data_IF_080506801182
#
_entry.id   IF_080506801182
#
_cell.length_a   1.000
_cell.length_b   1.000
_cell.length_c   1.000
_cell.angle_alpha   90.00
_cell.angle_beta   90.00
_cell.angle_gamma   90.00
#
_symmetry.space_group_name_H-M   'P 1'
#
loop_
_entity.id
_entity.type
_entity.pdbx_description
1 polymer ?
#
# COMPACT_ATOMS: atom_id res chain seq x y z
N UNK A 1 22.12 10.28 -2.31
CA UNK A 1 21.63 10.89 -0.85
C UNK A 1 20.79 12.28 -1.76
N UNK A 2 20.31 12.43 -2.09
CA UNK A 2 19.39 13.11 -0.49
C UNK A 2 17.88 12.26 -0.72
N UNK A 3 16.82 12.82 -0.01
CA UNK A 3 16.48 13.66 1.39
C UNK A 3 16.09 12.72 2.38
N UNK A 4 17.32 12.90 3.33
CA UNK A 4 17.34 12.69 4.66
C UNK A 4 16.65 13.24 5.26
N UNK A 5 15.60 13.06 5.04
CA UNK A 5 14.80 14.18 6.57
C UNK A 5 15.71 14.42 7.88
N UNK A 6 16.27 15.79 7.83
CA UNK A 6 16.50 16.19 9.39
C UNK A 6 15.68 15.46 10.31
N UNK A 7 15.90 14.45 11.00
CA UNK A 7 14.67 14.02 12.42
C UNK A 7 15.14 14.85 13.09
N UNK A 8 14.11 15.22 13.07
CA UNK A 8 13.68 16.21 14.38
C UNK A 8 13.50 15.32 15.69
N UNK A 9 13.82 16.10 16.67
CA UNK A 9 14.33 15.37 18.01
C UNK A 9 12.80 14.64 18.22
N UNK A 10 11.56 15.10 17.85
CA UNK A 10 10.23 15.10 17.88
C UNK A 10 9.80 13.57 17.37
N UNK A 11 10.82 13.14 16.15
CA UNK A 11 10.44 12.02 15.28
C UNK A 11 10.74 11.20 16.05
N UNK A 12 12.12 11.13 16.35
CA UNK A 12 13.05 10.58 17.35
C UNK A 12 12.26 9.73 18.31
N UNK A 13 12.23 10.94 18.93
CA UNK A 13 10.91 10.47 20.61
C UNK A 13 9.83 9.99 20.17
N UNK A 14 9.27 10.12 19.30
CA UNK A 14 7.65 9.67 19.07
C UNK A 14 8.08 8.07 18.68
N UNK A 15 8.80 8.12 17.75
CA UNK A 15 9.74 6.42 17.38
C UNK A 15 9.80 5.80 18.40
N UNK A 16 10.68 6.30 19.61
CA UNK A 16 11.36 5.88 20.68
C UNK A 16 9.84 5.66 21.89
N UNK A 17 8.84 6.85 22.12
CA UNK A 17 7.64 6.27 22.66
C UNK A 17 6.95 5.10 21.95
N UNK A 18 6.76 5.38 20.81
CA UNK A 18 6.13 4.14 20.62
C UNK A 18 6.11 2.56 20.18
N UNK A 19 7.65 3.03 20.18
CA UNK A 19 8.16 1.47 20.58
C UNK A 19 8.32 0.99 22.07
N UNK A 20 7.78 1.84 23.04
CA UNK A 20 7.61 2.04 24.63
C UNK A 20 6.35 0.89 24.75
N UNK A 21 6.27 -0.11 24.73
CA UNK A 21 5.50 -1.23 24.99
C UNK A 21 5.12 -1.39 26.18
N UNK A 22 5.83 -0.46 27.39
CA UNK A 22 6.49 -1.43 28.84
C UNK A 22 4.94 -1.34 29.73
N UNK A 23 3.99 -0.54 29.44
CA UNK A 23 2.84 -0.78 30.25
C UNK A 23 1.75 -1.67 29.53
N UNK A 24 1.70 -1.79 28.47
CA UNK A 24 0.84 -2.88 27.60
C UNK A 24 0.48 -4.13 28.38
N UNK A 25 -0.92 -4.10 28.39
CA UNK A 25 -1.38 -5.34 29.20
C UNK A 25 -1.45 -6.25 27.37
N UNK A 26 -1.20 -5.81 26.44
CA UNK A 26 -1.88 -6.81 24.96
C UNK A 26 -1.10 -5.81 23.75
N UNK A 27 -0.50 -6.50 22.99
CA UNK A 27 -0.63 -5.71 21.53
C UNK A 27 -1.28 -6.09 20.75
N UNK A 28 -1.83 -5.23 20.00
CA UNK A 28 -2.69 -5.67 18.46
C UNK A 28 -1.69 -4.94 16.98
N UNK A 29 -1.51 -6.08 16.10
CA UNK A 29 -1.23 -5.76 15.90
C UNK A 29 -1.94 -6.22 14.01
N UNK A 30 -1.63 -5.07 13.02
CA UNK A 30 -2.41 -5.80 11.97
C UNK A 30 -1.48 -6.40 10.56
N UNK A 31 -1.19 -7.41 11.22
CA UNK A 31 -0.47 -8.82 10.32
C UNK A 31 -1.37 -10.03 10.51
N UNK A 32 -0.86 -10.80 10.08
CA UNK A 32 -1.21 -12.58 10.35
C UNK A 32 -0.08 -13.07 10.37
N UNK A 33 -0.26 -14.53 10.94
CA UNK A 33 0.74 -15.33 11.56
C UNK A 33 1.61 -15.80 10.06
N UNK A 34 0.49 -16.29 8.78
CA UNK A 34 0.75 -16.91 7.88
C UNK A 34 1.64 -15.89 6.81
N UNK A 35 1.91 -14.48 7.09
CA UNK A 35 3.00 -13.66 6.49
C UNK A 35 4.05 -13.41 7.46
N UNK A 36 4.16 -12.88 8.91
CA UNK A 36 4.92 -13.14 9.98
C UNK A 36 5.17 -13.72 10.97
N UNK A 37 4.80 -15.10 10.82
CA UNK A 37 5.20 -15.92 11.79
C UNK A 37 6.50 -15.99 12.75
N UNK A 38 7.72 -15.79 12.36
CA UNK A 38 9.15 -16.00 12.41
C UNK A 38 8.94 -14.79 13.68
N UNK A 39 8.70 -13.51 12.97
CA UNK A 39 8.84 -12.13 13.52
C UNK A 39 7.77 -12.06 14.76
N UNK A 40 6.68 -12.76 14.86
CA UNK A 40 5.44 -13.02 15.77
C UNK A 40 6.15 -13.47 16.65
N UNK A 41 6.83 -14.57 16.02
CA UNK A 41 7.17 -15.69 17.26
C UNK A 41 8.11 -15.12 18.53
N UNK A 42 9.06 -14.30 17.63
CA UNK A 42 10.13 -13.67 18.49
C UNK A 42 9.74 -12.35 19.53
N UNK A 43 9.01 -11.46 18.82
CA UNK A 43 8.37 -10.06 19.31
C UNK A 43 7.50 -11.03 20.51
N UNK A 44 6.64 -12.44 20.79
CA UNK A 44 6.28 -13.10 21.71
C UNK A 44 7.02 -13.42 22.61
N UNK A 45 7.64 -13.79 22.45
CA UNK A 45 9.30 -14.60 23.45
C UNK A 45 10.19 -12.86 24.16
N UNK A 46 9.83 -11.68 23.17
CA UNK A 46 10.80 -10.46 23.92
C UNK A 46 9.99 -9.79 24.79
N UNK A 47 8.31 -9.71 24.80
CA UNK A 47 7.83 -8.74 25.21
C UNK A 47 6.49 -9.04 26.44
N UNK A 48 6.71 -10.58 25.98
CA UNK A 48 5.53 -11.41 27.11
C UNK A 48 4.65 -11.33 27.86
N UNK A 49 3.81 -10.36 26.59
CA UNK A 49 2.35 -9.94 26.79
C UNK A 49 1.94 -10.56 25.59
N UNK A 50 0.67 -10.57 25.40
CA UNK A 50 -0.19 -11.38 24.46
C UNK A 50 -0.05 -10.02 23.09
N UNK A 51 0.14 -11.00 21.86
CA UNK A 51 -0.08 -10.30 20.47
C UNK A 51 -1.12 -11.10 20.16
N UNK A 52 -1.71 -10.21 19.44
CA UNK A 52 -3.13 -10.87 18.60
C UNK A 52 -2.60 -9.72 17.14
N UNK A 53 -2.45 -11.22 16.32
CA UNK A 53 -2.43 -10.49 14.57
C UNK A 53 -3.79 -10.80 14.26
N UNK A 54 -4.54 -9.47 14.09
CA UNK A 54 -5.13 -9.61 13.53
C UNK A 54 -5.79 -9.09 12.34
N UNK A 55 -4.58 -9.13 11.51
CA UNK A 55 -4.69 -7.80 10.29
C UNK A 55 -5.31 -9.19 9.02
N UNK A 56 -5.43 -8.86 7.69
CA UNK A 56 -5.60 -7.29 7.54
C UNK A 56 -7.10 -6.46 7.91
N UNK A 57 -6.83 -5.70 8.32
CA UNK A 57 -7.66 -4.99 9.40
C UNK A 57 -8.89 -4.48 8.10
N UNK A 58 -8.60 -4.66 7.10
CA UNK A 58 -9.19 -3.51 5.97
C UNK A 58 -10.37 -5.01 5.60
N UNK A 59 -10.45 -5.97 5.52
CA UNK A 59 -11.44 -7.27 5.35
C UNK A 59 -11.94 -6.86 6.55
N UNK A 60 -11.61 -7.06 7.78
CA UNK A 60 -12.41 -7.57 9.13
C UNK A 60 -13.51 -6.15 9.53
N UNK A 61 -12.86 -4.80 9.25
CA UNK A 61 -14.07 -3.90 9.60
C UNK A 61 -13.82 -3.18 8.06
N UNK A 62 -15.04 -3.43 7.23
CA UNK A 62 -14.62 -2.55 6.16
C UNK A 62 -15.53 -1.61 6.61
N UNK A 63 -14.59 -0.81 6.85
CA UNK A 63 -15.08 1.06 7.05
C UNK A 63 -15.83 1.76 6.14
N UNK A 64 -17.66 1.79 5.95
CA UNK A 64 -18.35 2.56 5.93
C UNK A 64 -17.48 3.98 5.18
N UNK A 65 -16.79 4.36 6.19
CA UNK A 65 -16.46 5.85 6.41
C UNK A 65 -14.78 5.57 5.58
N UNK A 66 -14.13 6.29 4.69
CA UNK A 66 -13.03 6.68 4.51
C UNK A 66 -12.17 7.56 5.45
N UNK A 67 -11.31 7.02 5.78
CA UNK A 67 -9.98 7.82 6.61
C UNK A 67 -9.61 8.84 6.06
N UNK A 68 -10.05 9.84 4.67
CA UNK A 68 -9.68 10.52 4.18
C UNK A 68 -10.43 11.92 4.23
N UNK A 69 -9.83 12.87 4.57
CA UNK A 69 -11.24 14.05 5.06
C UNK A 69 -11.21 14.57 3.46
N UNK A 70 -11.12 14.17 2.27
CA UNK A 70 -11.31 14.18 0.65
C UNK A 70 -11.61 13.29 0.78
N UNK A 71 -13.07 13.53 0.14
CA UNK A 71 -13.88 12.73 -0.82
C UNK A 71 -13.19 12.34 -2.36
N UNK A 72 -13.56 10.79 -2.37
CA UNK A 72 -13.18 9.54 -3.41
C UNK A 72 -13.67 10.07 -4.54
N UNK A 73 -12.90 10.37 -6.02
CA UNK A 73 -13.27 10.40 -7.24
C UNK A 73 -14.11 8.74 -7.55
N UNK A 74 -14.93 8.56 -7.15
CA UNK A 74 -15.53 7.48 -7.85
C UNK A 74 -15.70 7.33 -9.86
N UNK A 75 -15.48 8.50 -10.11
CA UNK A 75 -15.39 8.42 -11.70
C UNK A 75 -14.35 7.69 -12.60
N UNK A 76 -12.94 6.95 -11.55
CA UNK A 76 -12.04 6.64 -12.23
C UNK A 76 -12.89 5.23 -12.20
N UNK A 77 -13.34 4.72 -11.49
CA UNK A 77 -14.24 3.27 -11.98
C UNK A 77 -14.91 3.29 -13.10
N UNK A 78 -15.77 3.66 -13.59
CA UNK A 78 -16.32 3.58 -14.80
C UNK A 78 -15.21 4.14 -16.01
N UNK A 79 -14.20 4.47 -15.87
CA UNK A 79 -13.06 4.49 -16.77
C UNK A 79 -12.09 3.20 -16.83
N UNK A 80 -12.22 2.98 -15.24
CA UNK A 80 -11.66 1.08 -15.52
C UNK A 80 -12.73 -0.23 -16.26
N UNK A 81 -13.86 0.36 -16.07
CA UNK A 81 -14.75 -1.01 -16.56
C UNK A 81 -14.38 -0.94 -18.23
N UNK A 82 -13.98 0.56 -18.69
CA UNK A 82 -13.65 0.38 -20.15
C UNK A 82 -12.72 -0.39 -20.70
N UNK A 83 -11.55 -0.72 -19.63
CA UNK A 83 -10.12 -1.35 -19.96
C UNK A 83 -10.21 -2.63 -20.12
N UNK A 84 -8.97 -3.44 -20.41
CA UNK A 84 -9.20 -4.80 -20.51
C UNK A 84 -8.50 -5.12 -19.55
N UNK A 85 -8.68 -6.36 -18.58
CA UNK A 85 -8.33 -7.21 -17.72
C UNK A 85 -6.93 -6.84 -17.43
N UNK A 86 -6.30 -6.54 -16.01
CA UNK A 86 -4.93 -6.86 -15.48
C UNK A 86 -4.28 -5.85 -16.81
N UNK A 87 -4.59 -4.63 -17.25
CA UNK A 87 -3.56 -3.91 -18.32
C UNK A 87 -3.52 -2.72 -17.63
N UNK A 88 -4.53 -2.25 -16.27
CA UNK A 88 -3.91 -0.87 -16.24
C UNK A 88 -3.16 -0.74 -14.66
N UNK A 89 -2.00 -0.12 -14.90
CA UNK A 89 -0.91 0.03 -13.70
C UNK A 89 -1.62 1.21 -12.55
N UNK A 90 -2.20 1.29 -11.51
CA UNK A 90 -2.39 2.13 -10.53
C UNK A 90 -1.16 2.67 -10.08
N UNK A 91 -1.16 4.25 -9.63
CA UNK A 91 -0.15 4.79 -9.04
C UNK A 91 -0.68 5.51 -7.91
N UNK A 92 -0.40 5.36 -6.67
CA UNK A 92 -0.38 6.00 -5.72
C UNK A 92 1.13 5.91 -4.63
N UNK A 93 1.76 6.65 -5.28
CA UNK A 93 2.86 7.20 -5.04
C UNK A 93 3.03 8.35 -3.78
N UNK A 94 1.88 9.21 -3.64
CA UNK A 94 1.99 9.76 -2.13
C UNK A 94 0.79 9.32 -1.69
N UNK A 95 1.51 8.82 -0.79
CA UNK A 95 0.81 8.79 0.95
C UNK A 95 0.29 9.91 1.37
N UNK A 96 -0.53 10.25 2.38
CA UNK A 96 -0.89 11.33 2.67
C UNK A 96 0.01 12.60 3.07
N UNK A 97 1.15 12.42 3.11
CA UNK A 97 2.42 12.94 3.72
C UNK A 97 3.60 13.12 2.89
N UNK A 98 3.40 12.52 1.21
CA UNK A 98 5.04 12.85 0.54
C UNK A 98 4.47 13.85 -0.66
N UNK A 99 5.72 14.60 -1.29
CA UNK A 99 5.50 15.79 -1.74
C UNK A 99 6.36 15.73 -3.06
N UNK A 100 6.15 16.16 -4.20
CA UNK A 100 6.48 15.59 -5.01
C UNK A 100 7.40 17.00 -5.74
N UNK A 101 8.79 16.79 -6.42
CA UNK A 101 9.04 18.41 -7.06
C UNK A 101 8.48 18.41 -8.18
N UNK A 102 8.97 19.30 -9.34
CA UNK A 102 8.15 19.50 -10.55
C UNK A 102 9.15 18.57 -11.75
N UNK A 103 10.57 18.26 -11.33
CA UNK A 103 11.24 17.40 -11.80
C UNK A 103 10.99 15.58 -12.12
N UNK A 104 10.56 15.56 -10.86
CA UNK A 104 10.00 14.23 -10.42
C UNK A 104 8.93 13.96 -11.24
N UNK A 105 8.05 15.15 -11.05
CA UNK A 105 6.31 14.76 -11.51
C UNK A 105 6.76 15.22 -13.28
N UNK A 106 7.80 15.74 -14.10
CA UNK A 106 8.14 15.16 -15.18
C UNK A 106 8.64 13.70 -16.16
N UNK A 107 9.44 13.08 -14.92
CA UNK A 107 9.95 12.06 -15.55
C UNK A 107 9.15 11.33 -14.86
N UNK A 108 7.79 11.15 -13.89
CA UNK A 108 6.65 10.32 -13.68
C UNK A 108 6.16 10.11 -14.85
N UNK A 109 5.86 11.28 -15.31
CA UNK A 109 4.45 11.50 -16.53
C UNK A 109 4.90 11.18 -17.77
N UNK A 110 5.99 11.38 -17.87
CA UNK A 110 6.82 10.88 -19.21
C UNK A 110 7.53 9.39 -19.34
N UNK A 111 7.32 8.96 -18.08
CA UNK A 111 7.56 7.62 -18.00
C UNK A 111 6.50 6.61 -17.77
N UNK A 112 5.51 7.39 -17.32
CA UNK A 112 4.62 6.64 -18.04
C UNK A 112 3.69 6.41 -19.39
N UNK A 113 4.15 7.61 -19.84
CA UNK A 113 3.54 8.16 -21.68
C UNK A 113 4.41 6.76 -22.28
N UNK A 114 5.31 6.95 -22.18
CA UNK A 114 6.40 6.29 -23.00
C UNK A 114 6.56 4.28 -22.51
N UNK A 115 5.58 4.40 -21.15
CA UNK A 115 5.61 2.48 -20.78
C UNK A 115 4.49 2.18 -21.58
N UNK A 116 3.55 3.17 -22.62
CA UNK A 116 2.78 2.57 -22.89
C UNK A 116 1.67 1.62 -22.45
N UNK A 117 1.31 2.01 -21.41
CA UNK A 117 0.55 0.94 -20.60
C UNK A 117 -0.77 2.05 -20.00
N UNK A 118 -1.72 1.44 -20.02
CA UNK A 118 -2.52 1.98 -19.55
C UNK A 118 -2.63 2.50 -17.98
N UNK A 119 -2.95 3.68 -17.48
CA UNK A 119 -2.51 3.84 -16.34
C UNK A 119 -3.95 5.04 -15.44
N UNK A 120 -3.86 4.89 -14.52
CA UNK A 120 -4.48 5.74 -13.24
C UNK A 120 -3.28 6.15 -12.42
N UNK A 121 -3.46 7.47 -11.98
CA UNK A 121 -2.78 7.92 -11.32
C UNK A 121 -3.75 9.26 -10.28
N UNK A 122 -3.34 8.49 -8.91
CA UNK A 122 -4.00 9.59 -7.92
C UNK A 122 -2.84 10.37 -7.39
N UNK A 123 -3.10 11.51 -7.82
CA UNK A 123 -2.35 13.10 -6.95
C UNK A 123 -2.65 13.94 -7.07
N UNK A 124 -2.54 14.39 -5.59
CA UNK A 124 -2.90 15.84 -5.08
C UNK A 124 -2.04 17.14 -5.77
N UNK A 125 -2.91 18.26 -6.03
CA UNK A 125 -1.94 19.40 -6.90
C UNK A 125 -1.29 19.62 -5.36
N UNK A 126 -1.35 19.25 -3.94
CA UNK A 126 -0.82 20.11 -3.16
C UNK A 126 0.69 19.29 -3.03
N UNK A 127 0.55 18.16 -3.66
CA UNK A 127 2.00 17.32 -3.45
C UNK A 127 2.87 18.00 -4.29
N UNK A 128 2.62 18.82 -5.43
CA UNK A 128 3.71 18.89 -5.95
C UNK A 128 4.13 20.14 -5.50
N UNK A 129 5.44 20.24 -5.13
CA UNK A 129 6.39 21.50 -4.21
C UNK A 129 6.87 22.41 -5.81
N UNK A 130 6.67 23.48 -5.78
CA UNK A 130 7.54 24.68 -6.41
C UNK A 130 6.52 25.09 -7.95
N UNK A 131 5.65 24.61 -8.05
CA UNK A 131 4.49 25.27 -9.10
C UNK A 131 3.44 25.72 -8.59
N UNK A 132 3.37 26.94 -9.15
CA UNK A 132 2.17 28.07 -9.08
C UNK A 132 0.97 27.78 -9.83
N UNK A 133 1.12 26.70 -11.36
CA UNK A 133 0.23 26.24 -11.99
C UNK A 133 -0.66 24.82 -11.82
N UNK A 134 -0.31 23.87 -10.78
CA UNK A 134 -0.40 22.79 -10.69
C UNK A 134 -1.33 21.72 -10.72
N UNK A 135 -2.81 22.61 -11.22
CA UNK A 135 -4.05 21.90 -11.87
C UNK A 135 -4.13 22.02 -13.18
N UNK A 136 -3.57 23.18 -13.79
CA UNK A 136 -3.16 23.45 -15.36
C UNK A 136 -2.60 21.90 -15.79
N UNK A 137 -1.14 21.53 -15.35
CA UNK A 137 -0.06 21.17 -15.68
C UNK A 137 -0.75 19.63 -15.59
N UNK A 138 -1.64 19.66 -14.49
CA UNK A 138 -2.25 17.65 -14.20
C UNK A 138 -3.17 17.95 -15.34
N UNK A 139 -3.88 18.74 -15.82
CA UNK A 139 -5.19 18.63 -16.36
C UNK A 139 -4.56 18.88 -18.15
N UNK A 140 -3.03 19.36 -18.54
CA UNK A 140 -2.79 19.21 -19.83
C UNK A 140 -2.00 17.90 -19.71
N UNK A 141 -1.20 16.88 -19.00
CA UNK A 141 -0.94 16.03 -18.85
C UNK A 141 -2.04 14.99 -19.03
N UNK A 142 -3.33 15.44 -18.88
CA UNK A 142 -4.73 13.97 -18.74
C UNK A 142 -4.77 14.25 -20.11
N UNK A 143 -4.96 15.51 -20.80
CA UNK A 143 -5.70 15.71 -22.00
C UNK A 143 -4.91 15.12 -22.78
N UNK A 144 -3.46 14.77 -22.94
CA UNK A 144 -2.47 14.44 -23.48
C UNK A 144 -2.61 12.94 -23.79
N UNK A 145 -3.07 12.42 -22.68
CA UNK A 145 -3.18 10.79 -22.80
C UNK A 145 -4.26 10.26 -22.31
N UNK A 146 -5.61 10.88 -22.72
CA UNK A 146 -7.07 10.71 -22.77
C UNK A 146 -7.65 9.53 -23.12
N UNK A 147 -6.79 8.78 -24.05
CA UNK A 147 -7.29 7.39 -24.35
C UNK A 147 -6.97 6.50 -23.36
N UNK A 148 -5.84 6.52 -22.90
CA UNK A 148 -4.56 5.42 -21.67
C UNK A 148 -4.41 6.21 -20.29
N UNK A 149 -4.70 7.20 -20.49
CA UNK A 149 -4.30 7.54 -19.05
C UNK A 149 -5.35 8.17 -17.82
N UNK A 150 -5.58 8.08 -17.12
CA UNK A 150 -7.00 8.81 -15.97
C UNK A 150 -6.13 9.52 -14.54
N UNK A 151 -6.28 10.71 -14.51
CA UNK A 151 -5.68 11.40 -13.19
C UNK A 151 -7.09 11.81 -12.31
N UNK A 152 -6.67 11.45 -10.95
CA UNK A 152 -7.70 11.96 -9.54
C UNK A 152 -7.10 12.37 -9.02
N UNK A 153 -7.77 13.31 -8.22
CA UNK A 153 -6.98 13.74 -7.08
C UNK A 153 -6.99 13.03 -5.94
N UNK A 154 -7.81 11.99 -5.52
CA UNK A 154 -7.94 11.06 -4.82
C UNK A 154 -9.20 9.84 -5.25
N UNK A 155 -8.41 8.69 -5.18
CA UNK A 155 -8.99 7.50 -5.66
C UNK A 155 -9.25 6.67 -4.56
N UNK A 156 -10.20 5.81 -4.62
CA UNK A 156 -11.36 4.99 -4.00
C UNK A 156 -10.48 3.99 -4.07
N UNK A 157 -8.63 3.67 -3.59
CA UNK A 157 -7.85 2.86 -3.52
C UNK A 157 -8.45 1.40 -3.89
N UNK A 158 -9.24 1.24 -2.32
CA UNK A 158 -9.52 -0.32 -2.44
C UNK A 158 -10.66 -1.02 -3.18
N UNK A 159 -11.52 -0.18 -3.83
CA UNK A 159 -12.37 -0.22 -4.86
C UNK A 159 -11.40 -0.69 -6.29
N UNK A 160 -10.31 0.50 -6.58
CA UNK A 160 -9.94 -0.03 -7.99
C UNK A 160 -8.67 -0.88 -7.80
N UNK A 161 -8.31 -1.47 -6.36
CA UNK A 161 -7.35 -2.17 -6.27
C UNK A 161 -7.96 -4.00 -6.14
N UNK A 162 -9.00 -3.65 -5.90
CA UNK A 162 -10.08 -5.27 -6.35
C UNK A 162 -10.81 -4.90 -8.22
N UNK A 163 -10.69 -3.62 -8.74
CA UNK A 163 -11.12 -3.70 -9.97
C UNK A 163 -10.03 -4.52 -11.19
N UNK A 164 -10.63 -5.42 -11.69
CA UNK A 164 -9.99 -7.18 -12.60
C UNK A 164 -9.25 -6.41 -13.64
N UNK A 165 -10.08 -4.98 -13.82
CA UNK A 165 -8.51 -4.22 -15.07
C UNK A 165 -7.28 -3.79 -14.43
N UNK A 166 -7.27 -3.95 -13.23
CA UNK A 166 -5.77 -3.44 -12.35
C UNK A 166 -5.06 -4.47 -12.43
N UNK A 167 -3.71 -4.51 -12.80
CA UNK A 167 -2.60 -5.21 -13.09
C UNK A 167 -1.35 -5.09 -12.43
N UNK A 168 -1.73 -4.00 -11.92
CA UNK A 168 -0.11 -3.54 -11.00
C UNK A 168 -0.19 -2.44 -10.42
N UNK A 169 0.25 -2.24 -8.83
CA UNK A 169 0.50 -1.08 -8.44
C UNK A 169 1.34 -0.45 -8.01
N UNK A 170 1.90 0.57 -8.48
CA UNK A 170 2.92 1.77 -7.99
C UNK A 170 2.57 2.43 -6.68
N UNK A 171 3.39 1.76 -5.75
CA UNK A 171 2.84 2.15 -3.80
C UNK A 171 4.52 2.49 -3.51
N UNK A 172 4.44 3.43 -2.67
CA UNK A 172 5.51 3.50 -1.60
C UNK A 172 5.73 2.60 -0.62
N UNK A 173 4.39 1.67 -0.68
CA UNK A 173 4.88 0.48 0.27
C UNK A 173 4.53 0.59 1.93
N UNK A 174 3.89 1.69 1.84
CA UNK A 174 3.13 1.54 3.48
C UNK A 174 2.04 0.36 3.57
N UNK A 175 2.21 0.32 4.86
CA UNK A 175 1.79 -1.30 5.14
C UNK A 175 0.30 -1.34 4.90
N UNK A 176 -0.43 -0.52 5.20
CA UNK A 176 -2.32 -0.42 4.20
C UNK A 176 -2.00 -0.66 3.12
N UNK A 177 -1.92 -0.40 2.22
CA UNK A 177 -1.38 -0.33 0.60
C UNK A 177 -0.85 -1.25 0.31
N UNK A 178 -0.31 -1.97 1.47
CA UNK A 178 0.57 -3.58 1.11
C UNK A 178 -0.47 -4.66 1.36
N UNK A 179 -1.23 -4.48 2.48
CA UNK A 179 -2.00 -5.34 2.67
C UNK A 179 -3.05 -5.17 1.52
N UNK A 180 -3.91 -4.46 0.88
CA UNK A 180 -4.70 -4.04 0.61
C UNK A 180 -4.26 -4.46 -0.77
N UNK A 181 -3.29 -4.52 -1.31
CA UNK A 181 -2.51 -5.15 -2.91
C UNK A 181 -2.54 -6.43 -3.08
N UNK A 182 -1.67 -7.17 -1.93
CA UNK A 182 -1.92 -8.35 -1.48
C UNK A 182 -3.03 -9.12 -1.59
N UNK A 183 -4.35 -8.08 -0.72
CA UNK A 183 -5.69 -8.91 -0.59
C UNK A 183 -6.51 -8.59 -1.94
N UNK A 184 -5.87 -8.24 -3.09
CA UNK A 184 -6.40 -8.39 -4.45
C UNK A 184 -5.68 -9.00 -5.43
N UNK A 185 -4.35 -9.39 -4.91
CA UNK A 185 -3.98 -10.42 -6.13
C UNK A 185 -3.31 -9.12 -6.95
N UNK A 186 -2.60 -7.75 -6.58
CA UNK A 186 -1.57 -7.31 -7.58
C UNK A 186 -0.53 -6.86 -7.21
N UNK A 187 0.38 -7.10 -8.19
CA UNK A 187 1.64 -6.92 -7.69
C UNK A 187 2.30 -5.55 -7.90
N UNK A 188 3.04 -5.49 -7.11
CA UNK A 188 3.52 -3.95 -6.99
C UNK A 188 5.04 -3.36 -7.67
N UNK A 189 4.88 -2.22 -7.82
CA UNK A 189 6.44 -1.19 -8.12
C UNK A 189 6.52 -0.59 -6.82
N UNK A 190 7.66 -0.78 -6.24
CA UNK A 190 7.97 -0.31 -4.72
C UNK A 190 8.80 0.68 -4.63
N UNK A 191 8.21 1.92 -4.32
CA UNK A 191 9.17 2.86 -4.50
C UNK A 191 9.12 4.17 -2.70
N UNK A 192 9.89 3.19 -2.04
CA UNK A 192 9.64 3.41 -0.62
C UNK A 192 10.20 4.89 -0.45
N UNK A 193 9.29 5.68 0.43
CA UNK A 193 9.99 7.31 0.92
C UNK A 193 10.46 7.09 2.22
N UNK A 194 10.24 6.68 3.46
CA UNK A 194 10.76 6.72 4.94
C UNK A 194 9.92 5.41 5.89
N UNK A 195 10.39 5.68 6.78
CA UNK A 195 10.52 4.84 7.76
C UNK A 195 10.02 3.06 7.40
N UNK A 196 8.72 2.67 8.03
CA UNK A 196 8.64 1.14 7.88
C UNK A 196 8.81 0.67 6.18
N UNK A 197 8.10 1.87 5.56
CA UNK A 197 8.04 1.99 4.20
C UNK A 197 9.28 1.00 3.25
N UNK A 198 10.34 1.47 3.75
CA UNK A 198 11.94 0.84 3.29
C UNK A 198 11.66 -1.19 3.27
N UNK A 199 11.40 -1.13 4.66
CA UNK A 199 11.56 -2.33 5.33
C UNK A 199 10.05 -3.07 4.47
N UNK A 200 9.22 -2.73 4.23
CA UNK A 200 8.08 -3.06 3.50
C UNK A 200 8.44 -3.21 2.02
N UNK A 201 9.13 -2.68 1.54
CA UNK A 201 9.84 -2.91 -0.12
C UNK A 201 10.72 -3.99 0.01
N UNK A 202 11.43 -4.35 0.78
CA UNK A 202 12.19 -5.08 0.83
C UNK A 202 11.61 -6.74 1.39
N UNK A 203 10.43 -6.78 2.08
CA UNK A 203 9.87 -7.73 2.16
C UNK A 203 9.33 -7.99 0.79
N UNK A 204 8.33 -7.08 0.01
CA UNK A 204 7.52 -7.28 -0.90
C UNK A 204 9.02 -7.92 -2.43
N UNK A 205 9.99 -7.10 -2.55
CA UNK A 205 10.60 -7.64 -3.34
C UNK A 205 11.48 -9.06 -3.51
N UNK A 206 12.23 -9.07 -1.89
CA UNK A 206 13.33 -9.87 -1.70
C UNK A 206 12.71 -11.06 -1.13
N UNK A 207 11.74 -11.30 -0.19
CA UNK A 207 11.31 -12.33 0.59
C UNK A 207 10.07 -13.02 0.02
N UNK A 208 8.79 -12.25 -0.53
CA UNK A 208 7.98 -12.59 -1.31
C UNK A 208 8.17 -12.20 -2.44
N UNK A 209 9.08 -12.02 -3.63
CA UNK A 209 8.75 -12.00 -4.66
C UNK A 209 7.73 -11.32 -5.77
N UNK A 210 6.57 -10.38 -5.16
CA UNK A 210 5.72 -9.66 -5.63
C UNK A 210 6.23 -8.37 -6.02
N UNK A 211 7.15 -7.91 -6.30
CA UNK A 211 6.85 -6.40 -6.45
C UNK A 211 8.30 -6.66 -7.37
N UNK A 212 8.51 -4.95 -8.08
CA UNK A 212 9.86 -4.48 -8.08
C UNK A 212 10.27 -3.15 -7.93
N UNK A 213 11.56 -3.17 -7.27
CA UNK A 213 11.79 -1.96 -7.02
C UNK A 213 12.19 -0.91 -7.94
N UNK A 214 11.59 0.46 -7.65
CA UNK A 214 11.91 1.25 -8.84
C UNK A 214 12.86 1.67 -7.87
N UNK A 215 14.04 1.69 -8.62
CA UNK A 215 15.19 2.49 -7.64
C UNK A 215 15.64 4.21 -8.19
N UNK A 216 15.11 4.66 -9.31
CA UNK A 216 15.40 5.74 -9.42
C UNK A 216 14.05 6.55 -10.14
N UNK A 217 13.63 7.37 -9.91
CA UNK A 217 12.73 8.70 -10.66
C UNK A 217 13.39 9.18 -12.14
N UNK A 218 13.43 8.14 -13.04
CA UNK A 218 13.82 8.85 -14.40
C UNK A 218 13.16 7.96 -15.62
N UNK A 219 12.46 8.88 -16.54
CA UNK A 219 11.40 8.11 -17.38
C UNK A 219 11.72 7.24 -17.90
N UNK A 220 12.83 6.70 -18.19
CA UNK A 220 13.49 4.90 -18.78
C UNK A 220 13.52 3.92 -18.03
N UNK A 221 14.18 4.22 -16.46
CA UNK A 221 13.33 3.10 -15.40
C UNK A 221 12.31 2.89 -15.29
N UNK A 222 11.34 4.17 -15.06
CA UNK A 222 9.97 4.11 -15.08
C UNK A 222 9.20 3.27 -16.21
N UNK A 223 9.25 3.43 -17.03
CA UNK A 223 8.95 3.11 -18.76
C UNK A 223 9.35 1.46 -18.48
N UNK A 224 10.32 1.26 -18.16
CA UNK A 224 10.82 -0.26 -18.39
C UNK A 224 10.38 -0.86 -17.19
N UNK A 225 10.10 -0.69 -15.94
CA UNK A 225 9.62 -1.25 -15.02
C UNK A 225 8.27 -1.07 -15.10
N UNK A 226 7.69 -0.09 -15.69
CA UNK A 226 6.16 -0.39 -16.00
C UNK A 226 6.16 -1.79 -16.99
N UNK A 227 6.79 -1.43 -18.17
CA UNK A 227 6.46 -3.14 -18.88
C UNK A 227 7.18 -4.07 -18.26
N UNK A 228 8.28 -4.35 -17.14
CA UNK A 228 8.49 -5.68 -16.84
C UNK A 228 7.51 -6.09 -15.94
N UNK A 229 6.78 -5.33 -15.00
CA UNK A 229 5.38 -5.73 -14.26
C UNK A 229 4.25 -5.78 -14.62
N UNK A 230 4.15 -5.44 -16.04
CA UNK A 230 2.92 -5.63 -16.95
C UNK A 230 2.57 -6.81 -17.77
N UNK A 231 4.05 -6.76 -18.75
CA UNK A 231 3.92 -7.61 -19.52
C UNK A 231 5.31 -8.23 -20.20
N UNK A 232 6.31 -7.91 -19.00
CA UNK A 232 7.55 -8.96 -19.49
C UNK A 232 7.44 -10.77 -18.72
N UNK A 233 8.77 -10.64 -18.75
CA UNK A 233 8.94 -12.24 -18.25
C UNK A 233 9.01 -12.32 -16.97
N UNK A 234 8.99 -11.54 -16.16
CA UNK A 234 8.90 -11.69 -14.53
C UNK A 234 7.49 -11.72 -14.34
N UNK A 235 6.69 -11.18 -14.99
CA UNK A 235 4.90 -10.88 -14.68
C UNK A 235 4.18 -12.05 -14.50
N UNK A 236 4.83 -13.13 -14.95
CA UNK A 236 4.29 -14.60 -14.68
C UNK A 236 4.47 -15.50 -13.17
N UNK A 237 5.57 -15.00 -13.19
CA UNK A 237 6.33 -15.47 -11.63
C UNK A 237 5.94 -14.31 -10.26
N UNK A 238 6.31 -13.07 -10.71
CA UNK A 238 4.91 -11.59 -9.63
C UNK A 238 3.42 -12.21 -9.66
N UNK A 239 2.76 -12.61 -10.94
CA UNK A 239 1.40 -12.81 -10.91
C UNK A 239 1.12 -14.56 -9.89
N UNK A 240 2.34 -15.03 -9.71
CA UNK A 240 2.06 -16.45 -9.12
C UNK A 240 2.43 -16.29 -7.37
N UNK A 241 3.05 -15.59 -7.10
CA UNK A 241 3.49 -15.08 -6.27
C UNK A 241 2.61 -14.89 -5.30
N UNK A 242 2.04 -13.74 -6.03
CA UNK A 242 0.82 -12.42 -5.49
C UNK A 242 -0.50 -13.22 -5.08
N UNK A 243 -0.83 -14.22 -6.14
CA UNK A 243 -1.44 -15.01 -5.88
C UNK A 243 -2.09 -16.21 -4.73
N UNK A 244 -0.72 -16.55 -4.75
CA UNK A 244 -0.75 -17.43 -3.40
C UNK A 244 -0.68 -16.81 -2.22
N UNK A 245 -0.14 -15.42 -2.21
CA UNK A 245 -0.24 -14.54 -1.02
C UNK A 245 -2.21 -14.02 -0.79
N UNK A 246 -2.48 -13.94 -1.99
CA UNK A 246 -4.01 -13.60 -1.19
C UNK A 246 -4.66 -14.61 -1.30
N UNK A 247 -4.28 -15.74 -1.82
CA UNK A 247 -5.07 -17.16 -1.27
C UNK A 247 -4.36 -17.51 0.80
N UNK A 248 -3.56 -17.17 0.94
CA UNK A 248 -2.58 -17.44 2.00
C UNK A 248 -4.23 -16.47 2.89
N UNK A 249 -3.82 -15.01 2.72
CA UNK A 249 -5.03 -14.10 3.37
C UNK A 249 -6.41 -14.02 3.27
N UNK A 250 -6.64 -14.94 2.02
CA UNK A 250 -8.19 -15.44 1.96
C UNK A 250 -8.75 -16.51 3.16
N UNK A 251 -7.54 -17.53 3.34
CA UNK A 251 -7.37 -18.65 4.38
C UNK A 251 -7.32 -18.14 5.54
N UNK A 252 -7.02 -17.11 5.89
CA UNK A 252 -6.88 -16.67 7.43
C UNK A 252 -7.77 -16.16 7.71
N UNK A 253 -9.00 -15.90 6.72
CA UNK A 253 -10.38 -15.40 7.45
C UNK A 253 -11.58 -16.07 7.19
N UNK A 254 -11.34 -17.29 6.96
CA UNK A 254 -12.10 -18.81 6.85
C UNK A 254 -12.78 -18.93 8.87
N UNK A 255 -14.05 -18.96 8.44
CA UNK A 255 -14.73 -18.94 9.47
C UNK A 255 -14.57 -19.55 10.49
N UNK A 256 -13.64 -20.89 10.21
CA UNK A 256 -13.64 -22.15 11.26
C UNK A 256 -12.28 -22.46 11.43
N UNK A 257 -11.17 -21.89 10.46
CA UNK A 257 -9.74 -22.35 10.91
C UNK A 257 -9.09 -20.91 10.49
N UNK A 258 -9.24 -19.75 9.98
CA UNK A 258 -8.06 -18.69 10.02
C UNK A 258 -7.84 -18.27 11.09
N UNK A 259 -6.88 -17.91 11.17
CA UNK A 259 -5.92 -17.25 12.53
C UNK A 259 -5.86 -16.16 12.15
N UNK A 260 -6.75 -15.25 11.91
CA UNK A 260 -6.99 -14.19 11.68
C UNK A 260 -8.69 -13.66 13.27
N UNK A 261 -9.44 -14.80 12.84
CA UNK A 261 -10.72 -14.90 12.73
C UNK A 261 -10.46 -15.33 14.67
N UNK A 262 -9.26 -15.84 14.77
CA UNK A 262 -9.31 -16.41 16.15
C UNK A 262 -8.48 -15.37 16.98
N UNK A 263 -7.69 -15.14 16.42
CA UNK A 263 -7.00 -14.34 17.45
C UNK A 263 -8.02 -12.98 17.26
N UNK A 264 -9.13 -12.33 16.56
CA UNK A 264 -10.03 -11.71 17.17
C UNK A 264 -10.53 -11.70 18.03
N UNK A 265 -11.19 -13.54 18.04
CA UNK A 265 -12.02 -13.56 19.17
C UNK A 265 -11.35 -13.80 20.45
N UNK A 266 -10.07 -14.72 20.43
CA UNK A 266 -9.12 -14.22 21.30
C UNK A 266 -9.02 -12.79 22.01
N UNK A 267 -9.09 -12.13 21.24
CA UNK A 267 -8.98 -10.37 21.83
C UNK A 267 -10.01 -10.03 22.28
N UNK A 268 -11.14 -10.32 21.79
CA UNK A 268 -12.69 -10.35 22.21
C UNK A 268 -12.81 -11.03 23.81
N UNK A 269 -12.43 -12.06 23.93
CA UNK A 269 -12.36 -12.92 25.11
C UNK A 269 -11.53 -12.33 26.32
N UNK A 270 -10.41 -11.89 25.48
CA UNK A 270 -9.06 -11.03 26.65
C UNK A 270 -9.81 -9.64 27.10
N UNK A 271 -10.09 -9.09 26.10
CA UNK A 271 -10.70 -7.51 26.92
C UNK A 271 -11.87 -7.87 27.11
N UNK A 272 -12.71 -9.13 27.36
CA UNK A 272 -14.01 -8.99 28.29
C UNK A 272 -13.47 -9.77 29.57
N UNK A 273 -12.22 -10.36 30.10
CA UNK A 273 -12.02 -11.01 31.15
C UNK A 273 -11.05 -9.87 31.98
N UNK A 274 -10.48 -8.45 30.80
CA UNK A 274 -9.78 -7.33 31.76
C UNK A 274 -11.37 -6.59 32.23
N UNK A 275 -12.12 -6.30 31.93
CA UNK A 275 -13.31 -5.38 32.70
C UNK A 275 -13.99 -6.14 33.94
N UNK A 276 -13.87 -7.46 34.11
CA UNK A 276 -14.01 -8.42 34.96
C UNK A 276 -13.10 -8.14 36.58
N UNK A 277 -12.22 -7.54 35.86
CA UNK A 277 -11.09 -7.99 36.74
C UNK A 277 -10.71 -6.23 37.62
N UNK A 278 -10.96 -4.90 36.36
CA UNK A 278 -11.30 -3.81 36.72
C UNK A 278 -12.71 -3.15 36.36
N UNK A 279 -13.33 -3.25 37.25
CA UNK A 279 -14.94 -2.68 36.93
C UNK A 279 -14.89 -0.80 36.92
N UNK A 280 -14.82 -0.21 36.11
CA UNK A 280 -14.95 1.22 35.97
C UNK A 280 -15.79 1.69 37.15
#
# INVERSE_FOLDING_TARGET
>A
MPIVFRQSEEVRRFMLTSNDIRSSVAIIWNTMEDLEHTWLSRLQQRYKVPIFPIGPLHKIAPTSRTTSLIEEDDSCLAWLDDQAPQSVIFLSVCGSLAAIDETDFEEIASGLADSNQPFLWAIQPSSIEGLEEKERLIEDFEKRNRNRGRVVKWAPQKKVLAHGSVGGFWSHCGWNSTLESLGEGVPMICRPHFADQLVNARLLIQEWKVGLELEKVERGVIAETIRRLMVGDERKELKKNVMDMKQKLDDSFQKDEGTSNKAVNELTNFISSLSLKFPL
#
